data_IF_336393130918
#
_entry.id   IF_336393130918
#
_cell.length_a   1.000
_cell.length_b   1.000
_cell.length_c   1.000
_cell.angle_alpha   90.00
_cell.angle_beta   90.00
_cell.angle_gamma   90.00
#
_symmetry.space_group_name_H-M   'P 1'
#
loop_
_entity.id
_entity.type
_entity.pdbx_description
1 polymer ?
#
# COMPACT_ATOMS: atom_id res chain seq x y z
N UNK A 1 30.33 -35.16 -30.64
CA UNK A 1 31.07 -34.34 -30.36
C UNK A 1 29.68 -33.03 -29.69
N UNK A 2 29.62 -33.33 -28.61
CA UNK A 2 28.01 -32.51 -28.53
C UNK A 2 28.43 -30.69 -27.93
N UNK A 3 28.03 -29.96 -28.58
CA UNK A 3 27.95 -28.46 -28.06
C UNK A 3 27.56 -28.48 -26.32
N UNK A 4 28.32 -27.63 -25.53
CA UNK A 4 28.04 -27.39 -24.47
C UNK A 4 26.79 -26.65 -24.61
N UNK A 5 25.63 -26.76 -23.37
CA UNK A 5 24.44 -26.08 -23.77
C UNK A 5 24.91 -24.55 -22.88
N UNK A 6 24.94 -23.51 -23.86
CA UNK A 6 24.93 -22.13 -23.66
C UNK A 6 24.17 -21.35 -22.40
N UNK A 7 25.09 -21.57 -20.54
CA UNK A 7 24.56 -21.27 -19.74
C UNK A 7 23.60 -20.05 -19.26
N UNK A 8 23.48 -19.20 -20.61
CA UNK A 8 23.06 -17.55 -20.84
C UNK A 8 21.33 -17.46 -21.00
N UNK A 9 21.08 -18.48 -21.17
CA UNK A 9 19.48 -18.75 -21.92
C UNK A 9 18.33 -18.66 -20.97
N UNK A 10 19.12 -19.53 -19.49
CA UNK A 10 18.24 -19.77 -18.44
C UNK A 10 18.03 -18.03 -17.47
N UNK A 11 18.91 -17.83 -17.03
CA UNK A 11 19.29 -16.50 -16.49
C UNK A 11 18.39 -15.22 -17.11
N UNK A 12 18.54 -15.23 -18.54
CA UNK A 12 17.45 -14.17 -19.11
C UNK A 12 16.31 -14.36 -18.80
N UNK A 13 15.15 -15.42 -19.08
CA UNK A 13 13.84 -15.64 -18.93
C UNK A 13 13.73 -15.32 -17.81
N UNK A 14 14.28 -15.12 -16.16
CA UNK A 14 14.06 -15.32 -14.67
C UNK A 14 14.10 -13.50 -14.60
N UNK A 15 14.78 -13.47 -16.02
CA UNK A 15 15.18 -11.62 -15.30
C UNK A 15 13.73 -10.94 -16.01
N UNK A 16 13.51 -11.56 -17.09
CA UNK A 16 12.03 -11.19 -18.04
C UNK A 16 11.00 -11.58 -17.12
N UNK A 17 10.84 -12.22 -16.31
CA UNK A 17 9.48 -13.06 -15.18
C UNK A 17 9.46 -11.92 -14.22
N UNK A 18 10.67 -11.49 -13.34
CA UNK A 18 10.81 -10.98 -12.39
C UNK A 18 10.43 -9.61 -12.97
N UNK A 19 10.75 -9.22 -14.06
CA UNK A 19 10.32 -7.85 -14.59
C UNK A 19 8.94 -7.36 -14.75
N UNK A 20 8.31 -8.82 -15.50
CA UNK A 20 6.91 -8.45 -15.90
C UNK A 20 6.12 -8.75 -14.23
N UNK A 21 6.15 -9.60 -13.54
CA UNK A 21 5.98 -9.34 -12.07
C UNK A 21 5.81 -7.98 -11.09
N UNK A 22 7.35 -7.72 -11.73
CA UNK A 22 7.07 -6.41 -10.83
C UNK A 22 6.29 -5.32 -11.73
N UNK A 23 6.13 -5.09 -12.86
CA UNK A 23 5.46 -4.00 -13.48
C UNK A 23 4.16 -4.16 -13.50
N UNK A 24 3.32 -5.65 -12.95
CA UNK A 24 1.89 -5.76 -12.73
C UNK A 24 2.04 -5.33 -11.40
N UNK A 25 2.60 -5.85 -10.58
CA UNK A 25 2.31 -5.11 -9.12
C UNK A 25 2.33 -3.71 -9.13
N UNK A 26 3.15 -3.07 -9.72
CA UNK A 26 3.45 -1.64 -9.54
C UNK A 26 1.85 -0.93 -10.29
N UNK A 27 1.40 -1.93 -11.44
CA UNK A 27 0.20 -1.47 -11.76
C UNK A 27 -0.88 -1.24 -10.87
N UNK A 28 -0.80 -2.41 -10.07
CA UNK A 28 -1.71 -3.01 -8.89
C UNK A 28 -1.59 -1.87 -8.24
N UNK A 29 -0.54 -1.40 -7.53
CA UNK A 29 -0.07 -0.51 -6.77
C UNK A 29 -0.56 1.42 -7.29
N UNK A 30 -0.58 1.38 -8.61
CA UNK A 30 -1.29 2.87 -9.24
C UNK A 30 -2.60 2.63 -9.08
N UNK A 31 -3.40 1.46 -9.10
CA UNK A 31 -4.80 1.15 -9.19
C UNK A 31 -5.24 1.87 -7.94
N UNK A 32 -4.50 1.32 -6.81
CA UNK A 32 -4.65 1.79 -5.46
C UNK A 32 -4.75 2.88 -5.31
N UNK A 33 -3.43 3.70 -5.16
CA UNK A 33 -3.23 4.87 -5.50
C UNK A 33 -3.81 5.93 -5.76
N UNK A 34 -4.57 5.46 -7.05
CA UNK A 34 -5.72 6.07 -7.99
C UNK A 34 -6.97 6.47 -6.72
N UNK A 35 -7.37 5.04 -6.19
CA UNK A 35 -8.53 5.28 -5.43
C UNK A 35 -8.55 6.29 -4.33
N UNK A 36 -7.26 6.18 -3.57
CA UNK A 36 -6.82 6.78 -2.76
C UNK A 36 -6.92 8.43 -2.63
N UNK A 37 -6.38 8.77 -4.13
CA UNK A 37 -6.24 10.15 -4.43
C UNK A 37 -7.73 10.69 -5.10
N UNK A 38 -7.99 9.95 -5.27
CA UNK A 38 -9.66 10.49 -5.86
C UNK A 38 -10.61 10.65 -4.74
N UNK A 39 -10.48 9.50 -3.78
CA UNK A 39 -11.13 9.80 -2.32
C UNK A 39 -10.71 10.92 -1.39
N UNK A 40 -9.27 11.17 -1.22
CA UNK A 40 -9.25 12.20 -0.54
C UNK A 40 -9.49 13.69 -1.55
N UNK A 41 -9.32 13.72 -2.87
CA UNK A 41 -9.44 15.06 -3.45
C UNK A 41 -11.43 15.11 -3.40
N UNK A 42 -12.11 14.22 -3.44
CA UNK A 42 -13.34 13.91 -3.58
C UNK A 42 -14.18 14.86 -2.11
N UNK A 43 -13.46 14.56 -0.93
CA UNK A 43 -13.48 14.41 0.77
C UNK A 43 -13.18 16.08 0.88
N UNK A 44 -12.01 16.59 0.17
CA UNK A 44 -11.00 17.55 0.49
C UNK A 44 -12.36 18.75 -0.36
N UNK A 45 -13.04 18.44 -1.40
CA UNK A 45 -13.69 19.11 -2.56
C UNK A 45 -15.28 19.12 -2.57
N UNK A 46 -15.89 18.46 -1.55
CA UNK A 46 -17.20 18.02 -0.95
C UNK A 46 -17.15 18.73 0.54
N UNK A 47 -18.79 18.66 0.92
CA UNK A 47 -19.15 18.93 2.32
C UNK A 47 -19.14 17.94 3.58
N UNK A 48 -17.94 17.02 3.67
CA UNK A 48 -17.38 16.08 4.31
C UNK A 48 -16.93 16.75 5.14
N UNK A 49 -16.04 17.47 5.53
CA UNK A 49 -15.29 18.12 6.60
C UNK A 49 -16.32 18.64 7.42
N UNK A 50 -17.30 19.83 6.79
CA UNK A 50 -18.42 20.48 8.12
C UNK A 50 -19.49 19.57 8.03
N UNK A 51 -19.77 18.28 7.77
CA UNK A 51 -20.79 17.50 7.90
C UNK A 51 -20.53 16.31 8.60
N UNK A 52 -19.14 16.02 8.53
CA UNK A 52 -18.68 14.75 9.06
C UNK A 52 -19.15 15.00 10.61
N UNK A 53 -18.75 15.08 11.51
CA UNK A 53 -19.63 15.02 12.58
C UNK A 53 -21.25 14.48 13.17
N UNK A 54 -21.81 15.71 12.12
CA UNK A 54 -23.40 15.11 12.19
C UNK A 54 -23.50 13.67 11.35
N UNK A 55 -22.88 13.48 10.54
CA UNK A 55 -23.50 12.00 9.34
C UNK A 55 -22.42 10.94 10.40
N UNK A 56 -21.81 11.35 11.54
CA UNK A 56 -20.84 10.28 11.94
C UNK A 56 -21.86 8.92 12.56
N UNK A 57 -22.89 9.24 13.52
CA UNK A 57 -23.93 8.39 13.87
C UNK A 57 -24.04 7.77 13.13
N UNK A 58 -24.38 8.05 11.80
CA UNK A 58 -25.44 7.47 11.03
C UNK A 58 -24.68 6.29 9.83
N UNK A 59 -22.82 6.86 9.67
CA UNK A 59 -22.17 5.91 9.54
C UNK A 59 -21.79 4.91 10.47
N UNK A 60 -21.37 5.10 11.44
CA UNK A 60 -21.25 4.66 12.51
C UNK A 60 -22.46 3.13 12.72
N UNK A 61 -23.61 3.56 12.29
CA UNK A 61 -24.50 2.73 12.88
C UNK A 61 -24.50 1.23 13.01
N UNK A 62 -23.56 0.78 12.33
CA UNK A 62 -23.32 -0.82 12.10
C UNK A 62 -21.90 -1.29 12.54
N UNK A 63 -21.15 -0.47 12.90
CA UNK A 63 -19.93 -0.23 13.80
C UNK A 63 -20.07 -1.05 15.05
N UNK A 64 -18.74 -1.96 15.02
CA UNK A 64 -19.06 -2.74 16.31
C UNK A 64 -18.79 -2.38 18.09
N UNK A 65 -19.36 -2.33 18.82
CA UNK A 65 -19.34 -1.59 20.34
C UNK A 65 -18.17 -1.14 21.11
N UNK A 66 -17.40 -1.98 20.38
CA UNK A 66 -15.78 -1.94 21.07
C UNK A 66 -15.36 -0.42 20.31
N UNK A 67 -15.47 -0.05 19.01
CA UNK A 67 -15.08 0.84 18.12
C UNK A 67 -15.93 1.85 18.24
N UNK A 68 -17.14 2.10 18.59
CA UNK A 68 -18.12 3.42 19.04
C UNK A 68 -17.61 3.87 20.00
N UNK A 69 -16.84 2.66 21.05
CA UNK A 69 -15.68 4.11 22.43
C UNK A 69 -15.22 4.44 21.50
N UNK A 70 -14.38 3.82 20.95
CA UNK A 70 -13.19 5.09 20.35
C UNK A 70 -13.59 6.36 19.29
N UNK A 71 -14.65 5.75 18.61
CA UNK A 71 -15.11 7.06 17.93
C UNK A 71 -16.00 8.42 18.97
N UNK A 72 -16.48 7.33 20.02
CA UNK A 72 -17.10 8.57 21.22
C UNK A 72 -16.29 9.24 21.74
N UNK A 73 -14.71 8.64 21.85
CA UNK A 73 -13.88 9.32 23.30
C UNK A 73 -13.20 9.70 22.41
N UNK A 74 -12.47 9.32 21.08
CA UNK A 74 -11.70 10.13 20.53
C UNK A 74 -11.90 11.02 19.33
N UNK A 75 -12.50 10.40 18.33
CA UNK A 75 -13.43 11.37 17.09
C UNK A 75 -14.42 12.19 17.48
N UNK A 76 -15.36 11.91 17.95
CA UNK A 76 -16.46 13.06 18.45
C UNK A 76 -16.24 14.13 19.03
N UNK A 77 -15.33 14.05 19.71
CA UNK A 77 -14.97 15.67 20.75
C UNK A 77 -14.01 16.38 20.02
N UNK A 78 -13.22 15.79 18.48
CA UNK A 78 -12.87 16.78 17.62
C UNK A 78 -13.11 16.29 15.91
N UNK A 79 -14.38 16.72 15.86
CA UNK A 79 -15.03 15.61 14.50
C UNK A 79 -14.23 16.91 12.84
N UNK A 80 -13.96 17.88 13.31
CA UNK A 80 -13.48 18.43 12.44
C UNK A 80 -11.85 18.05 11.83
N UNK A 81 -11.31 18.13 13.48
CA UNK A 81 -10.15 17.68 12.80
C UNK A 81 -9.99 16.34 12.22
N UNK A 82 -10.37 15.20 13.01
CA UNK A 82 -10.47 13.90 12.44
C UNK A 82 -10.70 13.86 10.30
N UNK A 83 -12.02 14.80 10.11
CA UNK A 83 -12.16 14.53 9.16
C UNK A 83 -11.10 15.27 8.22
N UNK A 84 -10.06 16.22 8.30
CA UNK A 84 -9.39 16.95 7.62
C UNK A 84 -8.13 16.13 7.49
N UNK A 85 -7.96 15.50 9.26
CA UNK A 85 -6.90 13.72 9.47
C UNK A 85 -6.85 12.83 7.79
N UNK A 86 -8.42 12.62 8.08
CA UNK A 86 -8.63 11.61 7.07
C UNK A 86 -8.49 11.85 5.68
N UNK A 87 -9.32 13.18 5.59
CA UNK A 87 -9.10 13.17 3.70
C UNK A 87 -7.71 13.84 3.41
N UNK A 88 -6.72 14.44 4.20
CA UNK A 88 -5.42 14.28 4.07
C UNK A 88 -4.78 13.31 3.61
N UNK A 89 -4.60 12.07 4.84
CA UNK A 89 -4.33 11.36 5.09
C UNK A 89 -4.39 10.34 3.38
N UNK A 90 -5.54 10.17 3.13
CA UNK A 90 -5.97 9.64 2.24
C UNK A 90 -5.50 9.93 0.59
N UNK A 91 -5.48 11.66 0.32
CA UNK A 91 -4.64 12.46 -0.47
C UNK A 91 -3.30 11.70 -0.58
N UNK A 92 -2.66 12.13 0.59
CA UNK A 92 -1.28 11.88 0.70
C UNK A 92 -0.91 10.37 0.78
N UNK A 93 -1.27 8.95 1.14
CA UNK A 93 -1.49 7.76 0.64
C UNK A 93 -1.86 7.93 -1.23
N UNK A 94 -2.85 8.43 -1.58
CA UNK A 94 -2.90 8.17 -3.14
C UNK A 94 -1.58 8.87 -3.91
N UNK A 95 -1.11 10.25 -3.51
CA UNK A 95 0.18 10.67 -4.23
C UNK A 95 1.50 9.64 -3.51
N UNK A 96 1.69 9.09 -2.65
CA UNK A 96 2.58 8.19 -2.43
C UNK A 96 2.81 7.17 -3.30
N UNK A 97 1.65 6.06 -3.44
CA UNK A 97 1.67 5.19 -3.65
C UNK A 97 1.39 5.28 -5.29
N UNK A 98 0.67 6.40 -6.03
CA UNK A 98 0.44 6.01 -7.53
C UNK A 98 1.88 7.24 -7.81
N UNK A 99 2.40 8.20 -7.15
CA UNK A 99 3.52 8.49 -7.57
C UNK A 99 5.11 8.00 -7.31
N UNK A 100 5.41 7.27 -6.56
CA UNK A 100 6.04 6.08 -6.20
C UNK A 100 6.23 4.81 -7.70
N UNK A 101 4.39 4.53 -8.08
CA UNK A 101 4.32 3.87 -9.25
C UNK A 101 4.55 4.01 -10.16
N UNK A 102 3.98 5.38 -10.67
CA UNK A 102 4.43 6.23 -12.20
C UNK A 102 5.67 5.64 -12.28
N UNK A 103 6.59 6.59 -11.21
CA UNK A 103 7.91 6.50 -11.18
C UNK A 103 8.78 5.23 -11.48
N UNK A 104 8.75 4.39 -10.96
CA UNK A 104 9.08 3.33 -10.56
C UNK A 104 8.83 2.34 -12.00
N UNK A 105 7.81 2.26 -12.76
CA UNK A 105 7.41 2.18 -14.06
C UNK A 105 8.32 2.78 -14.84
N UNK A 106 8.33 3.90 -14.92
CA UNK A 106 9.20 5.07 -15.94
C UNK A 106 10.44 5.09 -16.12
N UNK A 107 11.05 4.88 -14.44
CA UNK A 107 12.28 5.55 -14.53
C UNK A 107 13.24 4.22 -13.89
N UNK A 108 12.69 3.09 -14.24
CA UNK A 108 13.56 2.38 -13.19
C UNK A 108 14.51 1.95 -13.58
N UNK A 109 15.10 1.74 -14.52
CA UNK A 109 16.37 1.75 -14.50
C UNK A 109 17.51 2.98 -14.36
N UNK A 110 16.80 4.30 -14.42
CA UNK A 110 17.72 5.52 -14.57
C UNK A 110 17.65 6.08 -13.14
N UNK A 111 17.25 5.51 -11.64
CA UNK A 111 16.91 5.84 -10.67
C UNK A 111 18.33 5.27 -9.99
N UNK A 112 18.92 6.29 -9.28
CA UNK A 112 20.64 6.08 -8.74
C UNK A 112 19.92 5.15 -7.00
N UNK A 113 20.42 4.34 -6.88
CA UNK A 113 20.42 3.13 -6.08
C UNK A 113 19.57 3.75 -4.46
N UNK A 114 19.99 5.08 -4.09
CA UNK A 114 19.59 5.64 -2.90
C UNK A 114 18.06 5.99 -3.15
N UNK A 115 17.72 6.98 -4.47
CA UNK A 115 16.41 7.26 -4.96
C UNK A 115 15.58 5.62 -4.63
N UNK A 116 16.29 4.34 -5.46
CA UNK A 116 15.10 3.24 -5.17
C UNK A 116 14.83 2.72 -3.98
N UNK A 117 15.81 2.73 -3.34
CA UNK A 117 15.26 2.58 -1.78
C UNK A 117 14.11 3.62 -0.73
N UNK A 118 14.44 4.77 -1.46
CA UNK A 118 13.64 6.06 -1.09
C UNK A 118 11.96 5.71 -1.18
N UNK A 119 12.08 5.43 -2.61
CA UNK A 119 10.39 4.88 -3.43
C UNK A 119 9.96 3.38 -2.92
N UNK A 120 11.10 2.75 -2.64
CA UNK A 120 10.36 1.41 -1.62
C UNK A 120 9.92 1.46 -0.68
N UNK A 121 10.40 2.41 0.03
CA UNK A 121 10.54 2.74 2.08
C UNK A 121 9.00 3.55 1.59
N UNK A 122 9.23 4.57 0.75
CA UNK A 122 7.43 5.48 0.74
C UNK A 122 6.75 4.64 0.25
N UNK A 123 6.46 3.40 -0.60
CA UNK A 123 5.88 2.34 -0.77
C UNK A 123 4.86 1.68 0.48
N UNK A 124 6.25 0.98 0.84
CA UNK A 124 6.25 0.58 2.17
C UNK A 124 5.12 0.55 3.40
N UNK A 125 5.29 1.84 3.04
CA UNK A 125 5.57 2.80 4.63
C UNK A 125 3.75 3.12 3.95
N UNK A 126 3.45 3.94 2.70
CA UNK A 126 1.99 4.37 2.23
C UNK A 126 1.09 2.84 2.61
N UNK A 127 1.78 1.78 1.96
CA UNK A 127 0.78 0.51 2.07
C UNK A 127 0.55 0.15 3.13
N UNK A 128 1.03 0.17 3.92
CA UNK A 128 0.86 0.09 5.50
C UNK A 128 -0.34 1.11 6.12
N UNK A 129 0.46 2.35 6.14
CA UNK A 129 -0.78 3.03 6.59
C UNK A 129 -2.10 3.21 6.07
N UNK A 130 -2.15 2.73 4.89
CA UNK A 130 -3.46 2.26 3.55
C UNK A 130 -4.07 1.55 4.39
N UNK A 131 -3.43 0.47 4.50
CA UNK A 131 -3.53 -1.13 5.15
C UNK A 131 -4.86 -0.60 6.48
N UNK A 132 -4.26 -0.19 7.56
CA UNK A 132 -4.62 0.42 8.90
C UNK A 132 -5.72 1.02 8.29
N UNK A 133 -5.91 2.34 7.67
CA UNK A 133 -7.47 3.26 7.41
C UNK A 133 -8.25 1.93 6.91
N UNK A 134 -7.96 1.49 5.95
CA UNK A 134 -8.78 0.82 5.02
C UNK A 134 -9.75 -0.31 5.98
N UNK A 135 -8.93 -0.89 6.81
CA UNK A 135 -9.28 -1.76 8.32
C UNK A 135 -10.20 -0.96 8.96
N UNK A 136 -9.66 0.44 9.31
CA UNK A 136 -10.51 1.11 9.96
C UNK A 136 -11.75 2.00 9.70
N UNK A 137 -12.24 2.13 8.18
CA UNK A 137 -13.10 2.44 7.00
C UNK A 137 -14.14 0.79 7.51
N UNK A 138 -13.57 -0.39 7.00
CA UNK A 138 -14.09 -1.68 7.04
C UNK A 138 -14.79 -2.09 8.50
N UNK A 139 -14.22 -1.97 9.79
CA UNK A 139 -14.74 -2.18 11.02
C UNK A 139 -15.63 -0.90 11.13
N UNK A 140 -15.44 0.56 10.61
CA UNK A 140 -16.26 1.63 10.74
C UNK A 140 -17.60 1.14 10.25
N UNK A 141 -17.84 0.51 8.93
CA UNK A 141 -18.99 0.20 8.13
C UNK A 141 -19.63 -1.11 8.75
N UNK A 142 -18.95 -1.59 9.61
CA UNK A 142 -19.90 -2.56 10.36
C UNK A 142 -19.19 -4.29 10.05
N UNK A 143 -18.83 -4.63 9.16
CA UNK A 143 -18.38 -5.64 8.72
C UNK A 143 -17.48 -6.46 9.75
N UNK A 144 -18.09 -7.65 10.17
CA UNK A 144 -17.55 -8.40 10.90
C UNK A 144 -16.44 -9.27 10.64
N UNK A 145 -16.28 -9.36 9.45
CA UNK A 145 -15.11 -10.36 8.96
C UNK A 145 -14.85 -10.29 7.58
N UNK A 146 -13.49 -10.09 6.87
CA UNK A 146 -13.23 -9.65 5.81
C UNK A 146 -13.18 -10.87 4.97
N UNK A 147 -14.44 -11.87 5.07
CA UNK A 147 -15.09 -13.01 4.16
C UNK A 147 -16.66 -12.75 4.35
N UNK A 148 -17.20 -11.67 4.60
CA UNK A 148 -18.61 -12.08 4.77
C UNK A 148 -19.18 -11.95 3.55
N UNK A 149 -19.81 -13.71 2.92
CA UNK A 149 -20.39 -14.16 2.10
C UNK A 149 -21.30 -13.44 2.24
N UNK A 150 -21.73 -12.35 0.93
CA UNK A 150 -23.46 -11.61 0.79
C UNK A 150 -24.24 -12.71 1.47
N UNK A 151 -25.64 -12.64 1.66
CA UNK A 151 -26.60 -12.61 2.14
C UNK A 151 -27.41 -12.92 1.03
N UNK A 152 -27.29 -12.07 -0.08
CA UNK A 152 -27.99 -11.33 -1.28
C UNK A 152 -26.73 -11.32 -2.68
N UNK A 153 -27.65 -12.59 -3.53
CA UNK A 153 -26.62 -13.24 -4.39
C UNK A 153 -26.51 -11.41 -5.56
N UNK A 154 -27.36 -10.90 -5.20
CA UNK A 154 -27.46 -9.61 -6.07
C UNK A 154 -26.63 -8.03 -5.23
N UNK A 155 -26.01 -8.56 -3.89
CA UNK A 155 -24.78 -8.03 -3.21
C UNK A 155 -23.50 -7.77 -3.72
N UNK A 156 -22.53 -6.83 -4.00
CA UNK A 156 -21.08 -7.25 -4.19
C UNK A 156 -20.58 -8.60 -3.36
N UNK A 157 -20.05 -9.57 -3.83
CA UNK A 157 -19.43 -10.44 -3.58
C UNK A 157 -18.07 -10.34 -2.49
N UNK A 158 -17.25 -9.08 -2.62
CA UNK A 158 -16.41 -9.10 -1.87
C UNK A 158 -16.31 -7.36 -1.80
N UNK A 159 -16.74 -6.80 -0.83
CA UNK A 159 -16.75 -5.19 -0.59
C UNK A 159 -15.43 -4.60 -0.95
N UNK A 160 -14.92 -3.94 -1.54
CA UNK A 160 -13.95 -3.02 -2.15
C UNK A 160 -13.11 -2.89 -0.57
N UNK A 161 -13.36 -2.43 0.69
CA UNK A 161 -12.88 -2.24 2.20
C UNK A 161 -12.06 -3.11 2.33
N UNK A 162 -12.62 -4.58 2.29
CA UNK A 162 -12.01 -5.43 2.73
C UNK A 162 -10.67 -6.46 1.62
N UNK A 163 -11.18 -6.08 0.31
CA UNK A 163 -10.08 -6.10 -0.75
C UNK A 163 -8.89 -5.49 -0.49
N UNK A 164 -8.83 -4.36 -0.18
CA UNK A 164 -7.98 -3.55 -0.22
C UNK A 164 -6.75 -3.75 0.90
N UNK A 165 -7.32 -3.40 2.08
CA UNK A 165 -5.97 -4.47 2.82
C UNK A 165 -5.08 -5.37 2.78
N UNK A 166 -6.17 -6.45 1.92
CA UNK A 166 -5.31 -7.96 1.53
C UNK A 166 -4.00 -7.55 0.63
N UNK A 167 -4.39 -6.61 -0.68
CA UNK A 167 -3.68 -6.18 -1.74
C UNK A 167 -2.72 -5.41 -1.02
N UNK A 168 -2.88 -4.20 -0.58
CA UNK A 168 -1.98 -3.29 0.29
C UNK A 168 -1.12 -3.78 1.56
N UNK A 169 -1.53 -4.83 2.28
CA UNK A 169 -0.57 -5.79 2.54
C UNK A 169 0.52 -6.59 1.98
N UNK A 170 -0.14 -6.68 0.48
CA UNK A 170 0.78 -7.37 -0.19
C UNK A 170 2.21 -6.64 -0.96
N UNK A 171 1.73 -5.60 -1.04
CA UNK A 171 2.47 -4.17 -1.90
C UNK A 171 3.35 -4.07 -0.85
N UNK A 172 3.44 -3.89 0.49
CA UNK A 172 3.80 -3.79 1.58
C UNK A 172 5.34 -4.80 1.95
N UNK A 173 4.61 -5.94 2.34
CA UNK A 173 5.42 -7.31 2.08
C UNK A 173 6.62 -7.08 1.31
N UNK A 174 6.39 -6.68 -0.11
CA UNK A 174 7.02 -7.04 -1.22
C UNK A 174 7.84 -6.23 -1.22
N UNK A 175 7.87 -4.75 -1.04
CA UNK A 175 8.42 -3.90 -0.89
C UNK A 175 9.84 -3.70 0.02
N UNK A 176 9.04 -4.12 1.69
CA UNK A 176 9.75 -5.12 2.52
C UNK A 176 10.88 -5.35 2.30
N UNK A 177 10.57 -6.77 1.33
CA UNK A 177 11.12 -8.12 0.95
C UNK A 177 12.33 -7.45 0.05
N UNK A 178 12.00 -6.48 -0.89
CA UNK A 178 13.09 -5.78 -2.48
C UNK A 178 13.91 -5.16 -1.53
N UNK A 179 13.40 -3.94 -0.43
CA UNK A 179 14.56 -3.28 0.28
C UNK A 179 15.41 -4.05 1.09
N UNK A 180 15.13 -5.09 1.96
CA UNK A 180 16.03 -6.12 2.41
C UNK A 180 17.02 -6.62 1.54
N UNK A 181 16.84 -7.10 0.25
CA UNK A 181 16.94 -7.70 -0.35
C UNK A 181 18.44 -6.76 -1.27
N UNK A 182 17.87 -5.53 -1.53
CA UNK A 182 18.90 -4.27 -2.09
C UNK A 182 20.04 -4.02 -0.74
N UNK A 183 19.51 -4.09 0.48
CA UNK A 183 20.55 -3.39 1.78
C UNK A 183 21.53 -4.67 1.89
N UNK A 184 21.11 -6.11 1.52
CA UNK A 184 22.15 -7.30 1.58
C UNK A 184 22.73 -7.62 0.66
N UNK A 185 22.86 -6.97 -0.79
CA UNK A 185 23.64 -6.64 -1.99
C UNK A 185 24.39 -5.84 -1.77
N UNK A 186 24.45 -4.33 -1.05
CA UNK A 186 25.36 -3.22 -0.75
C UNK A 186 26.30 -3.87 0.18
N UNK A 187 26.11 -4.56 1.30
CA UNK A 187 27.02 -5.47 2.12
C UNK A 187 27.96 -6.34 1.70
N UNK A 188 27.48 -7.24 0.74
CA UNK A 188 28.16 -7.95 -0.07
C UNK A 188 29.00 -7.44 -0.67
N UNK A 189 28.63 -6.17 -1.88
CA UNK A 189 29.59 -5.30 -2.38
C UNK A 189 30.61 -4.84 -1.58
N UNK A 190 30.13 -4.41 -0.80
CA UNK A 190 31.48 -3.34 0.52
C UNK A 190 32.21 -4.17 0.90
N UNK A 191 31.61 -5.73 1.53
CA UNK A 191 32.51 -6.53 2.17
C UNK A 191 33.96 -7.27 0.88
N UNK A 192 33.26 -7.36 -0.66
CA UNK A 192 34.33 -7.65 -1.21
C UNK A 192 35.33 -6.52 -1.81
N UNK A 193 34.76 -5.42 -1.69
CA UNK A 193 35.61 -3.92 -1.99
C UNK A 193 36.93 -4.21 -1.03
N UNK A 194 36.84 -4.55 0.44
CA UNK A 194 37.66 -4.23 1.49
C UNK A 194 37.51 -5.50 2.05
N UNK A 195 38.51 -6.75 1.75
CA UNK A 195 38.64 -7.93 2.01
C UNK A 195 39.75 -7.97 4.00
N UNK A 196 40.20 -6.74 3.89
CA UNK A 196 40.72 -6.14 5.30
C UNK A 196 39.88 -6.91 6.41
N UNK A 197 38.76 -6.77 6.43
CA UNK A 197 38.24 -6.81 7.99
C UNK A 197 37.49 -8.33 8.21
N UNK A 198 38.03 -9.36 7.43
CA UNK A 198 37.55 -11.28 7.56
C UNK A 198 38.35 -11.66 8.45
N UNK A 199 39.07 -11.00 9.38
CA UNK A 199 40.31 -11.96 10.30
C UNK A 199 39.97 -11.06 11.05
N UNK A 200 39.00 -11.32 12.35
CA UNK A 200 39.53 -11.79 13.71
C UNK A 200 38.21 -13.12 14.14
#
# INVERSE_FOLDING_TARGET
>A
MSLPASPNASTGAIEVEGRILAMGLLAIQAVIGYEWLVSGITKLSSDFIPTFGLRLPEAASAAPRWFLVILDNVVAPAPTFWAVFASVTELLLGIALLGTAALLMWRFHRLPRLAHLLFLGVSGLAALAATVLAISLHVLNGATHPWLLPGDPFDEGVDLDSLLPAIQTVIFIVSLLQLRQLRRRARTHDAMANPKHVEV
#
